data_IF_852546118622
#
_entry.id   IF_852546118622
#
_cell.length_a   1.000
_cell.length_b   1.000
_cell.length_c   1.000
_cell.angle_alpha   90.00
_cell.angle_beta   90.00
_cell.angle_gamma   90.00
#
_symmetry.space_group_name_H-M   'P 1'
#
loop_
_entity.id
_entity.type
_entity.pdbx_description
1 polymer ?
#
# COMPACT_ATOMS: atom_id res chain seq x y z
N UNK A 1 -16.81 1.00 3.22
CA UNK A 1 -15.84 0.79 2.92
C UNK A 1 -14.56 1.08 3.76
N UNK A 2 -13.54 0.16 3.97
CA UNK A 2 -12.51 0.21 5.30
C UNK A 2 -11.80 1.89 5.42
N UNK A 3 -11.91 2.93 4.49
CA UNK A 3 -11.99 4.40 5.08
C UNK A 3 -12.73 4.61 6.26
N UNK A 4 -13.74 3.92 5.45
CA UNK A 4 -14.95 4.46 6.78
C UNK A 4 -14.62 4.28 7.78
N UNK A 5 -13.84 3.31 7.77
CA UNK A 5 -13.77 2.20 9.28
C UNK A 5 -12.56 2.85 10.01
N UNK A 6 -12.08 3.79 9.21
CA UNK A 6 -10.59 4.50 9.84
C UNK A 6 -10.72 5.77 10.33
N UNK A 7 -12.30 6.27 9.58
CA UNK A 7 -12.69 7.83 9.89
C UNK A 7 -14.12 7.51 10.23
N UNK A 8 -14.44 6.87 11.26
CA UNK A 8 -15.92 6.73 11.48
C UNK A 8 -15.82 8.01 12.29
N UNK A 9 -17.36 8.75 11.67
CA UNK A 9 -17.94 9.71 11.98
C UNK A 9 -18.20 9.89 13.50
N UNK A 10 -18.09 11.45 14.01
CA UNK A 10 -18.28 11.47 14.88
C UNK A 10 -19.09 10.70 16.17
N UNK A 11 -19.70 9.99 15.74
CA UNK A 11 -20.67 9.18 16.56
C UNK A 11 -20.55 7.85 16.24
N UNK A 12 -19.44 7.43 15.72
CA UNK A 12 -18.97 5.97 15.80
C UNK A 12 -17.89 6.19 16.82
N UNK A 13 -18.23 5.55 18.17
CA UNK A 13 -17.19 5.46 19.77
C UNK A 13 -17.09 4.66 19.35
N UNK A 14 -15.82 4.50 21.11
CA UNK A 14 -15.19 3.47 21.19
C UNK A 14 -14.75 2.04 20.43
N UNK A 15 -16.54 1.42 20.30
CA UNK A 15 -16.82 0.13 19.92
C UNK A 15 -16.10 0.07 18.56
N UNK A 16 -16.44 0.72 17.61
CA UNK A 16 -15.88 0.57 16.33
C UNK A 16 -14.19 0.24 16.21
N UNK A 17 -13.29 1.22 17.06
CA UNK A 17 -12.06 1.03 17.43
C UNK A 17 -11.39 0.16 17.66
N UNK A 18 -12.33 -0.39 19.04
CA UNK A 18 -12.13 -1.67 19.60
C UNK A 18 -12.50 -3.13 18.62
N UNK A 19 -12.97 -3.18 18.34
CA UNK A 19 -13.61 -3.87 16.72
C UNK A 19 -12.20 -4.06 15.82
N UNK A 20 -11.72 -2.94 15.66
CA UNK A 20 -10.91 -3.00 14.07
C UNK A 20 -9.78 -3.33 15.35
N UNK A 21 -9.50 -3.15 16.52
CA UNK A 21 -8.33 -3.28 17.11
C UNK A 21 -8.04 -5.17 17.38
N UNK A 22 -8.97 -5.22 18.04
CA UNK A 22 -9.68 -6.87 17.44
C UNK A 22 -9.32 -7.49 16.35
N UNK A 23 -9.86 -7.31 15.36
CA UNK A 23 -9.74 -7.65 13.89
C UNK A 23 -7.85 -7.20 13.81
N UNK A 24 -7.27 -6.51 14.00
CA UNK A 24 -5.87 -6.43 13.62
C UNK A 24 -5.45 -7.23 14.64
N UNK A 25 -5.71 -7.22 15.72
CA UNK A 25 -5.03 -8.84 16.86
C UNK A 25 -4.86 -10.01 15.85
N UNK A 26 -6.38 -10.37 15.48
CA UNK A 26 -6.34 -11.65 15.09
C UNK A 26 -5.25 -11.59 14.03
N UNK A 27 -5.70 -10.94 12.77
CA UNK A 27 -4.74 -10.78 11.79
C UNK A 27 -3.47 -11.33 12.08
N UNK A 28 -2.38 -10.67 13.09
CA UNK A 28 -1.26 -10.48 13.68
C UNK A 28 -1.42 -11.92 14.25
N UNK A 29 -2.12 -12.65 14.92
CA UNK A 29 -1.87 -13.55 15.71
C UNK A 29 -1.81 -14.94 14.79
N UNK A 30 -2.59 -14.69 13.15
CA UNK A 30 -2.85 -15.68 12.44
C UNK A 30 -1.74 -15.61 11.34
N UNK A 31 -0.65 -14.70 11.45
CA UNK A 31 0.16 -14.52 10.51
C UNK A 31 1.90 -15.48 10.99
N UNK A 32 2.18 -15.83 9.91
CA UNK A 32 3.25 -16.58 9.90
C UNK A 32 4.63 -15.98 10.21
N UNK A 33 5.59 -16.96 10.41
CA UNK A 33 6.67 -16.47 11.19
C UNK A 33 7.31 -15.36 10.12
N UNK A 34 7.45 -15.62 8.77
CA UNK A 34 7.80 -14.60 7.45
C UNK A 34 7.33 -13.23 6.81
N UNK A 35 5.59 -13.21 7.74
CA UNK A 35 5.46 -12.22 7.64
C UNK A 35 4.15 -12.61 6.85
N UNK A 36 3.78 -13.50 5.90
CA UNK A 36 2.67 -14.48 5.16
C UNK A 36 1.78 -14.55 5.74
N UNK A 37 0.46 -15.31 4.98
CA UNK A 37 -0.82 -15.90 6.09
C UNK A 37 -1.47 -16.86 4.95
N UNK A 38 -1.07 -18.35 6.07
CA UNK A 38 -1.71 -19.36 5.02
C UNK A 38 -3.26 -18.88 4.14
N UNK A 39 -3.46 -19.31 3.59
CA UNK A 39 -4.98 -19.38 2.54
C UNK A 39 -5.42 -18.45 2.20
N UNK A 40 -4.69 -16.82 2.74
CA UNK A 40 -5.22 -15.68 2.13
C UNK A 40 -4.49 -15.25 1.16
N UNK A 41 -4.98 -15.04 0.26
CA UNK A 41 -4.58 -13.92 -1.45
C UNK A 41 -3.50 -12.80 -0.81
N UNK A 42 -2.62 -12.53 -2.04
CA UNK A 42 -1.52 -11.84 -1.68
C UNK A 42 -2.39 -10.19 -1.75
N UNK A 43 -3.54 -9.91 -2.65
CA UNK A 43 -4.27 -8.62 -2.62
C UNK A 43 -5.05 -8.53 -1.21
N UNK A 44 -5.89 -9.26 -0.52
CA UNK A 44 -6.04 -9.51 0.90
C UNK A 44 -5.21 -9.63 2.07
N UNK A 45 -4.01 -10.03 1.33
CA UNK A 45 -3.22 -9.71 2.67
C UNK A 45 -2.49 -8.37 2.80
N UNK A 46 -2.11 -7.65 1.23
CA UNK A 46 -1.70 -6.36 1.76
C UNK A 46 -3.11 -5.52 1.67
N UNK A 47 -3.84 -5.73 1.90
CA UNK A 47 -5.20 -4.56 2.22
C UNK A 47 -4.43 -4.95 3.55
N UNK A 48 -4.60 -5.85 4.68
CA UNK A 48 -4.27 -6.30 5.68
C UNK A 48 -3.49 -5.57 6.56
N UNK A 49 -2.29 -5.51 5.82
CA UNK A 49 -0.75 -4.70 5.70
C UNK A 49 -1.52 -3.14 5.83
N UNK A 50 -1.92 -2.52 4.83
CA UNK A 50 -2.65 -0.96 4.40
C UNK A 50 -3.72 -0.62 5.41
N UNK A 51 -4.35 -1.14 6.44
CA UNK A 51 -5.20 -1.00 7.40
C UNK A 51 -4.22 -0.68 8.55
N UNK A 52 -3.61 -2.08 8.88
CA UNK A 52 -2.65 -2.19 10.35
C UNK A 52 -1.64 -0.61 10.08
N UNK A 53 -0.95 -0.36 9.31
CA UNK A 53 -0.22 0.76 8.73
C UNK A 53 -1.02 2.20 9.36
N UNK A 54 -2.37 2.09 8.53
CA UNK A 54 -2.89 3.25 8.84
C UNK A 54 -3.39 3.58 10.23
N UNK A 55 -3.79 2.39 10.58
CA UNK A 55 -4.15 2.44 11.94
C UNK A 55 -2.99 2.73 12.96
N UNK A 56 -2.06 2.45 12.70
CA UNK A 56 -0.64 2.62 13.86
C UNK A 56 -0.10 3.89 13.40
N UNK A 57 -0.63 4.84 12.43
CA UNK A 57 -0.11 5.68 11.79
C UNK A 57 -1.40 6.79 12.65
N UNK A 58 -2.87 6.71 12.17
CA UNK A 58 -4.18 7.33 12.53
C UNK A 58 -4.00 7.29 14.31
N UNK A 59 -3.73 6.04 15.15
CA UNK A 59 -3.86 6.23 16.44
C UNK A 59 -2.59 6.60 17.13
N UNK A 60 -1.39 7.00 16.58
CA UNK A 60 0.10 6.46 17.06
C UNK A 60 0.32 5.34 17.98
N UNK A 61 -0.03 4.18 17.54
CA UNK A 61 0.02 2.96 18.08
C UNK A 61 1.39 2.36 17.01
N UNK A 62 2.27 1.86 17.92
CA UNK A 62 3.22 1.50 17.57
C UNK A 62 3.53 0.09 17.25
N UNK A 63 2.38 -0.55 18.30
CA UNK A 63 2.39 -1.97 18.43
C UNK A 63 2.19 -3.35 16.94
N UNK A 64 1.83 -2.63 16.28
CA UNK A 64 1.83 -3.30 14.87
C UNK A 64 3.06 -2.89 14.01
N UNK A 65 3.82 -2.37 14.21
CA UNK A 65 4.85 -1.76 13.43
C UNK A 65 5.73 -2.92 12.60
N UNK A 66 6.21 -3.78 13.66
CA UNK A 66 6.81 -5.24 13.13
C UNK A 66 6.19 -6.06 12.46
N UNK A 67 4.90 -6.10 12.59
CA UNK A 67 4.03 -7.19 12.00
C UNK A 67 4.00 -6.78 10.37
N UNK A 68 3.66 -5.10 10.63
CA UNK A 68 3.60 -3.98 9.01
C UNK A 68 4.94 -4.37 8.45
N UNK A 69 6.05 -4.23 9.35
CA UNK A 69 7.26 -4.17 8.05
C UNK A 69 7.59 -5.70 7.38
N UNK A 70 7.26 -7.11 8.92
CA UNK A 70 7.54 -8.28 8.76
C UNK A 70 6.72 -8.29 7.33
N UNK A 71 5.59 -8.29 7.63
CA UNK A 71 4.53 -8.60 6.05
C UNK A 71 5.00 -7.83 4.75
N UNK A 72 5.32 -6.89 5.21
CA UNK A 72 5.78 -6.14 4.39
C UNK A 72 6.90 -6.35 3.20
N UNK A 73 8.01 -6.61 3.92
CA UNK A 73 9.32 -7.33 3.21
C UNK A 73 9.09 -9.01 2.77
N UNK A 74 8.53 -9.67 3.71
CA UNK A 74 7.08 -11.06 2.94
C UNK A 74 7.14 -10.48 1.41
N UNK A 75 6.12 -9.19 1.34
CA UNK A 75 5.48 -9.62 -0.22
C UNK A 75 6.43 -8.47 -1.08
N UNK A 76 7.52 -8.05 -0.49
CA UNK A 76 8.02 -7.20 -1.75
C UNK A 76 9.04 -8.07 -2.33
N UNK A 77 9.67 -9.23 -1.50
CA UNK A 77 10.17 -10.05 -2.03
C UNK A 77 9.71 -11.11 -2.70
N UNK A 78 8.24 -11.64 -2.74
CA UNK A 78 7.50 -12.47 -2.70
C UNK A 78 6.61 -12.23 -4.33
N UNK A 79 6.91 -10.78 -4.49
CA UNK A 79 5.99 -10.39 -5.56
C UNK A 79 7.07 -9.34 -6.33
N UNK A 80 7.53 -10.09 -7.52
CA UNK A 80 8.73 -9.29 -8.10
C UNK A 80 7.59 -8.54 -8.85
N UNK A 81 8.30 -7.30 -9.43
CA UNK A 81 8.21 -6.13 -10.51
C UNK A 81 8.74 -6.17 -11.65
N UNK A 82 8.35 -7.14 -12.36
CA UNK A 82 8.25 -7.62 -13.89
C UNK A 82 9.16 -6.60 -14.71
N UNK A 83 10.14 -6.62 -15.01
CA UNK A 83 11.35 -5.94 -16.13
C UNK A 83 10.55 -5.35 -17.69
N UNK A 84 9.77 -6.41 -18.13
CA UNK A 84 9.27 -6.13 -19.44
C UNK A 84 7.63 -6.28 -19.52
N UNK A 85 7.21 -5.21 -19.95
CA UNK A 85 5.71 -5.56 -20.06
C UNK A 85 5.19 -6.39 -20.68
N UNK A 86 4.96 -7.43 -20.25
CA UNK A 86 4.53 -8.91 -21.17
C UNK A 86 2.88 -8.84 -20.91
N UNK A 87 1.97 -10.14 -21.34
CA UNK A 87 0.50 -10.28 -20.92
C UNK A 87 0.86 -10.84 -19.13
N UNK A 88 0.13 -9.71 -18.78
CA UNK A 88 -0.07 -10.22 -17.31
C UNK A 88 -1.71 -10.19 -16.96
N UNK A 89 -1.77 -10.90 -16.18
CA UNK A 89 -3.24 -11.10 -15.55
C UNK A 89 -3.61 -10.26 -14.40
N UNK A 90 -4.80 -9.82 -14.65
CA UNK A 90 -5.75 -8.40 -14.16
C UNK A 90 -5.14 -8.53 -12.94
N UNK A 91 -5.40 -9.80 -12.06
CA UNK A 91 -5.32 -9.94 -10.17
C UNK A 91 -3.49 -9.60 -10.42
N UNK A 92 -2.75 -9.98 -11.05
CA UNK A 92 -1.70 -9.52 -10.74
C UNK A 92 -1.59 -8.11 -10.68
N UNK A 93 -1.90 -7.35 -11.67
CA UNK A 93 -1.87 -5.82 -11.60
C UNK A 93 -2.24 -5.26 -10.42
N UNK A 94 -4.03 -5.89 -9.95
CA UNK A 94 -4.33 -5.07 -8.68
C UNK A 94 -3.27 -5.64 -7.68
N UNK A 95 -2.72 -6.38 -7.64
CA UNK A 95 -1.97 -6.75 -6.43
C UNK A 95 -0.97 -5.89 -6.52
N UNK A 96 -0.52 -5.57 -7.46
CA UNK A 96 1.26 -4.43 -8.07
C UNK A 96 1.07 -3.53 -7.51
N UNK A 97 -0.32 -2.64 -7.72
CA UNK A 97 -1.11 -1.24 -7.26
C UNK A 97 -1.26 -1.39 -5.69
N UNK A 98 -2.06 -2.68 -4.92
CA UNK A 98 -1.57 -2.86 -3.70
C UNK A 98 -0.27 -2.65 -2.88
N UNK A 99 0.82 -3.39 -3.82
CA UNK A 99 2.11 -3.37 -2.96
C UNK A 99 2.33 -2.04 -3.38
N UNK A 100 2.26 -1.30 -4.56
CA UNK A 100 2.28 0.40 -4.86
C UNK A 100 2.22 1.01 -3.45
N UNK A 101 0.43 0.95 -3.23
CA UNK A 101 0.59 1.68 -2.20
C UNK A 101 1.17 1.35 -0.59
N UNK A 102 1.28 -0.37 -0.58
CA UNK A 102 1.83 -0.54 0.78
C UNK A 102 3.43 -0.03 0.87
N UNK A 103 4.13 0.23 -0.37
CA UNK A 103 5.18 1.13 -0.41
C UNK A 103 5.91 2.21 -0.06
N UNK A 104 4.30 2.64 -0.61
CA UNK A 104 4.35 4.64 -0.10
C UNK A 104 3.92 4.59 1.07
N UNK A 105 2.49 3.43 1.90
CA UNK A 105 2.12 4.05 2.87
C UNK A 105 2.51 3.17 3.77
N UNK A 106 3.52 2.26 3.43
CA UNK A 106 3.90 0.63 4.28
C UNK A 106 5.49 1.31 4.98
N UNK A 107 5.02 1.65 6.19
CA UNK A 107 6.04 2.30 7.17
C UNK A 107 6.06 3.45 6.91
N UNK A 108 5.27 4.58 7.26
CA UNK A 108 4.92 6.31 6.73
C UNK A 108 6.65 6.94 7.54
N UNK A 109 7.62 6.00 8.39
CA UNK A 109 8.38 6.45 8.59
C UNK A 109 9.48 5.68 7.67
N UNK A 110 9.50 5.03 7.14
CA UNK A 110 10.27 4.57 6.15
C UNK A 110 10.13 4.44 4.69
N UNK A 111 9.16 5.08 3.61
CA UNK A 111 8.44 4.48 2.13
C UNK A 111 9.41 4.14 1.42
N UNK A 112 9.15 3.00 0.95
CA UNK A 112 10.29 2.49 0.12
C UNK A 112 10.02 2.70 -1.48
N UNK A 113 10.56 4.05 -1.10
CA UNK A 113 10.22 4.92 -2.74
C UNK A 113 11.02 3.93 -3.82
N UNK A 114 12.37 3.42 -3.80
CA UNK A 114 12.93 2.50 -4.81
C UNK A 114 11.68 1.47 -5.56
N UNK A 115 11.08 1.06 -4.61
CA UNK A 115 9.89 -0.21 -5.06
C UNK A 115 8.51 0.21 -5.78
N UNK A 116 8.37 1.66 -5.05
CA UNK A 116 7.22 2.68 -5.60
C UNK A 116 7.58 3.45 -7.13
N UNK A 117 8.61 3.49 -7.30
CA UNK A 117 9.09 4.22 -8.60
C UNK A 117 9.39 2.70 -9.63
N UNK A 118 9.53 2.02 -9.23
CA UNK A 118 9.74 0.66 -10.00
C UNK A 118 8.56 -0.25 -10.72
N UNK A 119 7.38 -0.42 -9.34
CA UNK A 119 6.40 -0.10 -9.99
C UNK A 119 5.25 0.97 -11.03
N UNK A 120 5.56 1.58 -10.38
CA UNK A 120 4.97 3.09 -10.79
C UNK A 120 5.60 3.05 -12.39
N UNK A 121 6.76 3.23 -12.70
CA UNK A 121 7.44 2.49 -14.14
C UNK A 121 6.81 1.44 -14.83
N UNK A 122 7.06 0.35 -14.75
CA UNK A 122 6.16 -0.64 -15.47
C UNK A 122 4.84 -0.81 -15.57
N UNK A 123 4.11 -0.01 -14.38
CA UNK A 123 2.80 0.36 -14.78
C UNK A 123 2.37 1.49 -15.91
N UNK A 124 3.17 2.59 -16.12
CA UNK A 124 3.61 3.29 -16.92
C UNK A 124 3.48 2.79 -18.44
N UNK A 125 4.45 1.70 -18.51
CA UNK A 125 4.92 1.17 -19.84
C UNK A 125 3.74 0.18 -20.24
N UNK A 126 3.50 -0.34 -19.33
CA UNK A 126 2.51 -1.90 -19.42
C UNK A 126 0.90 -0.60 -19.76
N UNK A 127 0.53 0.41 -19.43
CA UNK A 127 -0.71 0.88 -19.91
C UNK A 127 -0.46 1.27 -21.49
N UNK A 128 0.63 1.31 -21.56
CA UNK A 128 0.79 1.42 -23.27
C UNK A 128 1.27 0.66 -24.17
N UNK A 129 1.15 -0.88 -24.24
CA UNK A 129 0.88 -1.83 -24.49
C UNK A 129 -0.65 -2.19 -25.17
N UNK A 130 -0.78 -3.03 -26.04
CA UNK A 130 -1.90 -3.42 -26.46
C UNK A 130 -2.75 -4.74 -25.54
N UNK A 131 -1.81 -5.47 -24.84
CA UNK A 131 -2.42 -6.46 -23.90
C UNK A 131 -3.05 -5.39 -22.82
N UNK A 132 -3.08 -4.05 -23.05
CA UNK A 132 -3.70 -3.49 -21.44
C UNK A 132 -5.05 -3.27 -21.63
N UNK A 133 -5.93 -3.46 -20.93
CA UNK A 133 -7.86 -3.42 -21.14
C UNK A 133 -7.88 -1.90 -20.69
N UNK A 134 -8.98 -1.29 -21.27
CA UNK A 134 -9.20 -0.17 -20.50
C UNK A 134 -9.43 -0.08 -18.79
N UNK A 135 -9.93 -1.28 -18.08
CA UNK A 135 -9.88 -0.90 -16.71
C UNK A 135 -8.55 -1.24 -16.25
N UNK A 136 -7.43 -2.08 -16.84
CA UNK A 136 -6.07 -2.31 -16.36
C UNK A 136 -5.60 -0.87 -16.50
N UNK A 137 -5.79 -0.22 -18.09
CA UNK A 137 -5.33 0.95 -17.90
C UNK A 137 -5.93 2.50 -16.92
N UNK A 138 -6.64 1.61 -16.33
CA UNK A 138 -7.25 3.14 -15.13
C UNK A 138 -6.48 2.63 -14.23
N UNK A 139 -6.28 1.33 -13.73
CA UNK A 139 -5.38 1.30 -12.91
C UNK A 139 -4.20 1.45 -12.47
N UNK A 140 -3.31 1.40 -13.40
CA UNK A 140 -2.22 2.17 -14.33
C UNK A 140 -2.15 3.48 -14.60
N UNK A 141 -3.09 4.20 -14.76
CA UNK A 141 -3.07 5.61 -14.86
C UNK A 141 -3.06 5.86 -13.63
N UNK A 142 -4.13 5.85 -12.48
CA UNK A 142 -3.93 6.15 -10.77
C UNK A 142 -2.65 5.74 -9.93
N UNK A 143 -1.97 4.72 -10.05
CA UNK A 143 -0.76 4.49 -9.52
C UNK A 143 0.18 5.42 -10.12
N UNK A 144 0.76 5.63 -11.48
CA UNK A 144 1.51 6.81 -12.35
C UNK A 144 0.88 8.18 -11.80
N UNK A 145 -0.39 8.70 -11.66
CA UNK A 145 -0.64 10.13 -11.37
C UNK A 145 -0.58 10.36 -9.66
N UNK A 146 -0.47 9.51 -9.33
CA UNK A 146 -0.45 9.23 -7.58
C UNK A 146 1.02 9.35 -7.42
N UNK A 147 1.95 8.90 -7.72
CA UNK A 147 3.56 8.70 -7.74
C UNK A 147 4.14 9.90 -8.27
N UNK A 148 3.51 10.26 -9.43
CA UNK A 148 3.71 12.21 -10.10
C UNK A 148 3.46 13.08 -8.69
N UNK A 149 2.17 13.33 -8.65
CA UNK A 149 1.84 14.04 -7.38
C UNK A 149 2.18 13.79 -6.03
N UNK A 150 2.52 12.94 -5.60
CA UNK A 150 3.87 12.49 -4.54
C UNK A 150 4.84 13.80 -4.68
N UNK A 151 5.54 13.14 -5.66
CA UNK A 151 6.59 14.01 -6.21
C UNK A 151 6.66 15.23 -6.19
N UNK A 152 5.53 15.79 -6.51
CA UNK A 152 5.30 17.47 -6.86
C UNK A 152 4.98 18.04 -5.47
N UNK A 153 4.37 17.17 -3.77
CA UNK A 153 4.16 17.86 -2.77
C UNK A 153 5.82 17.70 -1.92
N UNK A 154 6.48 16.94 -2.45
CA UNK A 154 7.73 16.45 -1.78
C UNK A 154 8.76 17.89 -2.57
N UNK A 155 8.64 18.53 -3.48
CA UNK A 155 9.34 19.39 -4.19
C UNK A 155 9.00 20.64 -3.68
N UNK A 156 7.51 20.94 -3.25
CA UNK A 156 6.92 21.88 -2.88
C UNK A 156 7.53 22.42 -1.04
N UNK A 157 7.37 21.17 -0.66
CA UNK A 157 7.81 21.62 0.98
C UNK A 157 9.51 21.35 0.89
N UNK A 158 10.05 20.92 -0.41
CA UNK A 158 11.57 21.23 -0.13
C UNK A 158 11.89 22.93 -0.33
N UNK A 159 10.95 23.00 -1.65
CA UNK A 159 11.04 24.51 -1.95
C UNK A 159 10.69 25.73 -0.97
N UNK A 160 9.65 25.41 -0.46
CA UNK A 160 8.98 25.74 1.28
C UNK A 160 10.13 25.94 2.19
N UNK A 161 10.71 25.21 1.99
CA UNK A 161 11.84 25.13 3.69
C UNK A 161 12.88 26.01 3.19
N UNK A 162 13.39 26.09 1.70
CA UNK A 162 14.19 27.01 1.85
C UNK A 162 14.09 28.47 1.49
N UNK A 163 12.75 28.83 1.42
CA UNK A 163 12.32 30.13 1.56
C UNK A 163 12.05 30.69 2.84
N UNK A 164 12.18 29.82 3.55
CA UNK A 164 11.99 30.50 5.20
C UNK A 164 13.18 30.39 6.35
N UNK A 165 14.27 29.75 5.67
CA UNK A 165 15.69 29.91 6.15
C UNK A 165 16.50 31.22 5.81
#
# INVERSE_FOLDING_TARGET
>A
CLIDLLYPGPDAGDEYLLLLKRQISGWIAEMNRDGSWSGVSPDVALERIGVMNRYSYAFLDKTNDSAVKRSFEYFRNSLPVPEDAGNFDENYLYTLARLYDTAVLGNAYDPDRRLARRIARFMYDYSRTPFCSDDDRFCCVCCVVRYVAERIDIWQSAATERYIA
#
